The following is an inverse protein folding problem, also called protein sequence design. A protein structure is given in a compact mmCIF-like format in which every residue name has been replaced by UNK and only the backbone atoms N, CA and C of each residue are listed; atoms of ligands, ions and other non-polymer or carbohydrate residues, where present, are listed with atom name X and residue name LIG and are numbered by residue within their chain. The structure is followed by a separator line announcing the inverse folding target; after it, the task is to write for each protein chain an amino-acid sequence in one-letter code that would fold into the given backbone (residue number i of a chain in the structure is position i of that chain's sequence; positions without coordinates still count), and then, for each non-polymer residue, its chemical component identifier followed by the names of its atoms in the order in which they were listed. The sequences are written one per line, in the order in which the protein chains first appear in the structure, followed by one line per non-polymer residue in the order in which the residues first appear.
data_IF_706239616944
#
_entry.id   IF_706239616944
#
_cell.length_a   1.000
_cell.length_b   1.000
_cell.length_c   1.000
_cell.angle_alpha   90.00
_cell.angle_beta   90.00
_cell.angle_gamma   90.00
#
_symmetry.space_group_name_H-M   'P 1'
#
loop_
_entity.id
_entity.type
_entity.pdbx_description
1 polymer ?
#
# COMPACT_ATOMS: atom_id res chain seq x y z
N UNK A 1 -26.46 -12.94 15.54
CA UNK A 1 -25.85 -13.09 14.67
C UNK A 1 -25.70 -11.69 13.36
N UNK A 2 -26.69 -10.81 13.34
CA UNK A 2 -26.57 -9.92 12.36
C UNK A 2 -25.76 -8.43 13.05
N UNK A 3 -25.46 -8.39 13.92
CA UNK A 3 -24.55 -7.52 14.71
C UNK A 3 -22.83 -7.70 14.59
N UNK A 4 -22.64 -9.16 14.59
CA UNK A 4 -21.42 -9.38 14.09
C UNK A 4 -21.29 -9.75 12.92
N UNK A 5 -22.11 -9.54 12.04
CA UNK A 5 -21.72 -9.67 10.55
C UNK A 5 -21.74 -7.78 9.97
N UNK A 6 -22.37 -7.33 10.77
CA UNK A 6 -22.27 -5.96 10.63
C UNK A 6 -20.83 -4.79 10.91
N UNK A 7 -20.35 -5.78 11.96
CA UNK A 7 -18.88 -5.21 12.60
C UNK A 7 -18.15 -6.07 11.57
N UNK A 8 -17.91 -7.12 11.01
CA UNK A 8 -17.34 -7.45 10.20
C UNK A 8 -17.01 -7.20 8.54
N UNK A 9 -18.22 -6.10 8.18
CA UNK A 9 -18.29 -5.26 6.94
C UNK A 9 -17.39 -4.03 7.15
N UNK A 10 -16.94 -3.46 8.56
CA UNK A 10 -16.03 -2.23 8.80
C UNK A 10 -14.54 -2.64 8.86
N UNK A 11 -14.19 -4.22 8.76
CA UNK A 11 -12.72 -4.82 9.07
C UNK A 11 -11.84 -4.28 7.72
N UNK A 12 -12.55 -4.23 6.50
CA UNK A 12 -11.92 -4.21 5.04
C UNK A 12 -11.77 -2.71 5.15
N UNK A 13 -12.54 -1.89 5.42
CA UNK A 13 -12.67 -0.13 5.50
C UNK A 13 -11.72 -0.08 6.38
N UNK A 14 -11.30 -0.61 7.20
CA UNK A 14 -10.39 0.03 8.53
C UNK A 14 -9.15 -0.39 8.12
N UNK A 15 -9.14 -1.42 7.55
CA UNK A 15 -7.50 -2.00 6.70
C UNK A 15 -7.32 -1.25 5.53
N UNK A 16 -7.86 -0.88 4.94
CA UNK A 16 -8.05 0.32 3.27
C UNK A 16 -7.54 1.56 4.68
N UNK A 17 -8.25 1.83 5.32
CA UNK A 17 -7.85 3.69 5.66
C UNK A 17 -6.30 3.23 6.66
N UNK A 18 -6.19 2.51 6.99
CA UNK A 18 -5.01 1.71 7.97
C UNK A 18 -3.59 1.72 6.80
N UNK A 19 -4.20 1.09 5.36
CA UNK A 19 -3.21 1.26 4.49
C UNK A 19 -2.36 2.21 3.83
N UNK A 20 -3.90 3.29 3.43
CA UNK A 20 -3.88 4.27 3.21
C UNK A 20 -2.98 5.40 3.96
N UNK A 21 -3.05 5.78 5.55
CA UNK A 21 -1.80 6.54 6.45
C UNK A 21 -0.43 5.54 6.06
N UNK A 22 -0.14 4.55 6.17
CA UNK A 22 1.15 3.95 5.64
C UNK A 22 1.53 4.34 4.21
N UNK A 23 1.18 3.87 3.22
CA UNK A 23 1.16 4.88 1.24
C UNK A 23 1.44 6.08 1.79
N UNK A 24 0.63 6.95 2.68
CA UNK A 24 1.04 8.51 2.84
C UNK A 24 2.13 8.87 3.41
N UNK A 25 2.70 7.85 4.53
CA UNK A 25 3.71 8.33 5.40
C UNK A 25 4.96 7.49 4.50
N UNK A 26 4.89 6.35 3.74
CA UNK A 26 5.55 6.06 3.01
C UNK A 26 6.17 7.04 1.78
N UNK A 27 5.34 7.86 1.26
CA UNK A 27 5.37 9.09 0.31
C UNK A 27 6.31 10.27 0.77
N UNK A 28 5.94 10.67 2.18
CA UNK A 28 6.23 11.74 2.71
C UNK A 28 7.90 11.36 3.35
N UNK A 29 8.05 10.32 3.92
CA UNK A 29 9.30 9.65 4.08
C UNK A 29 10.00 9.35 2.90
N UNK A 30 9.54 9.30 1.65
CA UNK A 30 10.24 8.67 0.33
C UNK A 30 10.40 10.38 -0.25
N UNK A 31 9.71 11.57 0.05
CA UNK A 31 10.56 12.95 -0.40
C UNK A 31 11.38 13.26 0.50
N UNK A 32 11.23 13.10 1.70
CA UNK A 32 12.52 13.35 2.31
C UNK A 32 13.50 12.83 2.41
N UNK A 33 13.21 11.61 2.15
CA UNK A 33 14.87 10.78 1.71
C UNK A 33 15.33 11.41 0.33
N UNK A 34 14.71 11.95 -0.55
CA UNK A 34 15.23 12.97 -1.94
C UNK A 34 16.00 14.01 -1.29
N UNK A 35 15.48 14.66 -0.52
CA UNK A 35 16.03 15.66 0.16
C UNK A 35 17.30 15.89 1.19
N UNK A 36 17.85 14.57 1.17
CA UNK A 36 19.12 13.96 1.93
C UNK A 36 18.82 14.27 3.25
N UNK A 37 17.67 14.79 4.36
CA UNK A 37 17.57 15.65 5.34
C UNK A 37 17.81 14.33 6.40
N UNK A 38 17.42 13.24 6.14
CA UNK A 38 17.88 12.04 7.15
C UNK A 38 17.83 10.98 6.87
N UNK A 39 19.41 10.46 5.86
CA UNK A 39 19.65 9.22 5.16
C UNK A 39 19.25 7.96 6.10
N UNK A 40 19.72 7.49 7.55
CA UNK A 40 19.56 6.61 8.11
C UNK A 40 17.97 6.26 8.88
N UNK A 41 17.30 7.24 9.76
CA UNK A 41 15.98 6.59 10.57
C UNK A 41 15.09 6.71 9.23
N UNK A 42 14.63 8.16 7.79
CA UNK A 42 13.16 8.07 7.44
C UNK A 42 14.09 6.50 6.36
N UNK A 43 15.19 6.19 6.26
CA UNK A 43 15.24 5.55 5.42
C UNK A 43 14.91 3.59 5.72
N UNK A 44 15.01 3.78 7.22
CA UNK A 44 14.54 2.48 7.75
C UNK A 44 12.75 2.57 7.80
N UNK A 45 12.01 3.21 8.36
CA UNK A 45 10.86 3.68 8.39
C UNK A 45 10.17 3.90 7.21
N UNK A 46 10.65 3.85 5.95
CA UNK A 46 10.60 4.00 4.40
C UNK A 46 10.10 2.78 3.72
N UNK A 47 11.23 1.92 4.08
CA UNK A 47 11.13 0.36 4.22
C UNK A 47 10.18 -0.53 4.83
N UNK A 48 10.08 -0.29 6.11
CA UNK A 48 9.21 -0.71 7.18
C UNK A 48 7.67 -0.52 6.59
N UNK A 49 7.66 0.71 6.28
CA UNK A 49 6.04 1.07 5.65
C UNK A 49 5.69 0.10 4.63
N UNK A 50 6.97 -0.18 3.32
CA UNK A 50 6.91 -0.94 2.23
C UNK A 50 6.60 -2.54 2.67
N UNK A 51 6.72 -3.14 3.48
CA UNK A 51 6.50 -4.24 4.09
C UNK A 51 5.39 -4.09 4.63
N UNK A 52 5.29 -3.38 5.61
CA UNK A 52 3.74 -3.45 6.54
C UNK A 52 2.49 -3.34 5.60
N UNK A 53 2.80 -2.40 4.33
CA UNK A 53 1.97 -2.40 3.23
C UNK A 53 1.31 -3.70 2.67
N UNK A 54 2.44 -4.27 1.96
CA UNK A 54 2.50 -6.02 1.45
C UNK A 54 1.87 -6.62 2.34
N UNK A 55 1.43 -6.60 3.62
CA UNK A 55 1.16 -7.63 4.59
C UNK A 55 -0.05 -6.96 4.89
N UNK A 56 -0.57 -5.68 4.62
CA UNK A 56 -1.90 -5.57 4.67
C UNK A 56 -2.62 -5.56 3.40
N UNK A 57 -2.20 -5.25 2.31
CA UNK A 57 -2.95 -5.94 0.96
C UNK A 57 -2.77 -7.36 0.67
N UNK A 58 -2.37 -8.30 1.41
CA UNK A 58 -2.61 -9.78 1.19
C UNK A 58 -3.46 -9.91 2.10
N UNK A 59 -3.67 -9.25 3.58
CA UNK A 59 -4.76 -9.79 3.97
C UNK A 59 -6.16 -9.01 3.33
N UNK A 60 -5.93 -7.90 2.72
CA UNK A 60 -7.41 -7.09 2.05
C UNK A 60 -7.72 -7.76 0.91
N UNK A 61 -6.60 -8.69 0.49
CA UNK A 61 -7.03 -10.37 -0.84
C UNK A 61 -7.99 -10.92 -0.76
N UNK A 62 -7.35 -11.36 0.50
CA UNK A 62 -7.69 -12.17 0.95
C UNK A 62 -9.44 -12.40 1.36
N UNK A 63 -9.48 -11.15 2.42
CA UNK A 63 -10.90 -11.20 3.00
C UNK A 63 -11.70 -10.27 1.48
N UNK A 64 -10.77 -9.90 1.13
CA UNK A 64 -11.53 -9.43 -0.68
C UNK A 64 -12.22 -10.89 -1.34
N UNK A 65 -11.23 -11.48 -1.53
CA UNK A 65 -12.01 -12.86 -2.07
C UNK A 65 -12.73 -13.48 -1.14
N UNK A 66 -13.08 -14.23 0.19
CA UNK A 66 -13.48 -14.45 0.92
C UNK A 66 -15.22 -13.69 0.94
N UNK A 67 -15.40 -12.36 0.94
CA UNK A 67 -16.42 -12.00 0.66
C UNK A 67 -16.99 -11.62 -0.50
N UNK A 68 -16.57 -11.35 -1.43
CA UNK A 68 -16.65 -11.16 -2.82
C UNK A 68 -16.54 -12.59 -3.83
N UNK A 69 -15.97 -13.35 -3.32
CA UNK A 69 -15.87 -14.56 -4.47
C UNK A 69 -14.52 -14.61 -4.92
N UNK A 70 -14.13 -15.41 -6.23
CA UNK A 70 -13.26 -15.00 -7.20
C UNK A 70 -13.74 -14.80 -8.46
N UNK A 71 -13.34 -14.01 -8.98
CA UNK A 71 -13.36 -13.72 -9.98
C UNK A 71 -12.36 -13.45 -10.99
N UNK A 72 -11.98 -13.47 -12.49
CA UNK A 72 -10.99 -13.20 -12.75
C UNK A 72 -10.68 -11.84 -12.70
N UNK A 73 -11.59 -10.64 -12.94
CA UNK A 73 -11.60 -9.26 -13.24
C UNK A 73 -10.80 -8.99 -11.41
N UNK A 74 -11.33 -9.43 -10.66
CA UNK A 74 -10.58 -9.80 -9.39
C UNK A 74 -9.61 -9.92 -8.94
N UNK A 75 -8.93 -10.82 -9.88
CA UNK A 75 -7.70 -11.40 -9.62
C UNK A 75 -6.72 -11.11 -10.23
N UNK A 76 -7.23 -10.03 -11.15
CA UNK A 76 -6.59 -9.25 -12.02
C UNK A 76 -6.55 -7.64 -11.53
N UNK A 77 -7.27 -7.48 -10.96
CA UNK A 77 -7.50 -6.05 -9.95
C UNK A 77 -5.85 -6.28 -8.98
N UNK A 78 -6.42 -7.58 -8.24
CA UNK A 78 -5.02 -7.62 -6.72
C UNK A 78 -3.78 -7.77 -7.18
N UNK A 79 -4.04 -9.12 -8.29
CA UNK A 79 -2.37 -8.86 -9.04
C UNK A 79 -1.76 -7.44 -9.67
N UNK A 80 -2.16 -6.61 -10.10
CA UNK A 80 -2.02 -5.29 -10.48
C UNK A 80 -1.68 -4.88 -9.22
N UNK A 81 -2.56 -4.31 -8.64
CA UNK A 81 -1.75 -3.36 -7.12
C UNK A 81 -0.70 -4.59 -6.46
N UNK A 82 -0.90 -5.78 -6.40
CA UNK A 82 0.77 -6.43 -5.71
C UNK A 82 1.66 -5.99 -6.87
N UNK A 83 1.84 -6.22 -8.00
CA UNK A 83 2.75 -5.79 -8.88
C UNK A 83 3.02 -4.46 -8.41
N UNK A 84 2.49 -3.31 -8.16
CA UNK A 84 2.63 -1.98 -7.88
C UNK A 84 3.42 -2.10 -6.96
N UNK A 85 3.39 -2.76 -5.70
CA UNK A 85 3.99 -2.51 -4.33
C UNK A 85 5.04 -3.39 -4.36
N UNK A 86 5.38 -4.69 -5.02
CA UNK A 86 6.76 -5.39 -5.62
C UNK A 86 7.43 -4.11 -6.19
N UNK A 87 6.92 -3.47 -7.08
CA UNK A 87 7.70 -2.67 -8.47
C UNK A 87 8.68 -1.52 -7.66
N UNK A 88 7.46 -1.24 -6.55
CA UNK A 88 8.24 -0.10 -5.08
C UNK A 88 9.48 -0.45 -4.49
N UNK A 89 9.15 -1.84 -4.20
CA UNK A 89 10.42 -1.96 -2.91
C UNK A 89 11.30 -2.15 -4.04
N UNK A 90 11.13 -3.19 -5.32
CA UNK A 90 12.14 -3.50 -6.10
C UNK A 90 13.25 -2.11 -6.21
N UNK A 91 12.51 -1.36 -6.28
CA UNK A 91 13.17 0.56 -7.00
C UNK A 91 13.53 0.81 -5.97
N UNK A 92 13.40 0.60 -4.46
CA UNK A 92 13.76 1.07 -3.24
C UNK A 92 15.21 0.38 -2.83
N UNK A 93 15.28 -0.78 -3.32
CA UNK A 93 16.78 -1.65 -2.86
C UNK A 93 17.81 -1.11 -4.14
N UNK A 94 17.43 -1.00 -5.22
CA UNK A 94 18.42 -0.83 -6.17
C UNK A 94 18.76 1.06 -6.17
N UNK A 95 17.69 1.82 -5.79
CA UNK A 95 17.91 3.11 -5.13
C UNK A 95 19.25 3.56 -4.30
N UNK A 96 19.46 2.07 -3.48
CA UNK A 96 20.66 2.66 -2.78
C UNK A 96 22.01 2.33 -2.78
N UNK A 97 22.15 2.05 -4.38
CA UNK A 97 23.26 1.78 -5.12
C UNK A 97 23.09 3.24 -5.33
N UNK A 98 22.12 4.12 -6.28
CA UNK A 98 22.52 5.17 -7.39
C UNK A 98 21.39 6.16 -6.60
N UNK A 99 22.03 7.68 -6.25
CA UNK A 99 21.42 8.73 -6.05
C UNK A 99 20.47 9.22 -7.20
N UNK A 100 20.42 8.89 -8.35
CA UNK A 100 19.33 8.82 -9.60
C UNK A 100 18.13 8.36 -8.80
N UNK A 101 18.27 7.26 -8.23
CA UNK A 101 16.89 6.43 -8.12
C UNK A 101 15.16 7.24 -7.36
N UNK A 102 16.12 7.90 -6.18
CA UNK A 102 15.43 9.08 -5.38
C UNK A 102 13.90 9.83 -6.10
N UNK A 103 14.51 10.05 -6.99
CA UNK A 103 13.43 11.16 -8.12
C UNK A 103 11.73 10.13 -8.22
N UNK A 104 12.43 8.85 -8.62
CA UNK A 104 11.34 7.30 -8.99
C UNK A 104 10.25 6.95 -7.55
N UNK A 105 10.99 7.14 -6.59
CA UNK A 105 10.50 6.78 -5.08
C UNK A 105 9.49 7.68 -4.90
N UNK A 106 9.35 8.95 -4.82
CA UNK A 106 8.16 9.47 -4.45
C UNK A 106 7.08 9.44 -5.48
N UNK A 107 7.34 9.23 -6.94
CA UNK A 107 6.46 8.72 -7.63
C UNK A 107 5.81 7.67 -7.72
N UNK A 108 6.24 6.34 -7.19
CA UNK A 108 5.71 5.06 -6.56
C UNK A 108 5.38 5.31 -5.03
N UNK A 109 5.39 5.71 -4.09
CA UNK A 109 4.55 6.53 -3.16
C UNK A 109 3.19 6.90 -3.71
N UNK A 110 3.26 7.80 -4.53
CA UNK A 110 2.06 8.65 -4.84
C UNK A 110 1.44 7.40 -5.60
N UNK A 111 2.02 6.50 -6.40
CA UNK A 111 0.96 5.41 -7.44
C UNK A 111 0.13 4.62 -5.90
N UNK A 112 1.15 4.09 -5.19
CA UNK A 112 0.55 3.65 -3.97
C UNK A 112 -0.44 4.15 -3.15
N UNK A 113 -0.14 5.14 -3.08
CA UNK A 113 -1.15 6.28 -2.16
C UNK A 113 -2.93 6.23 -3.13
N UNK A 114 -2.47 6.68 -4.64
CA UNK A 114 -3.99 6.67 -5.04
C UNK A 114 -4.31 4.97 -5.19
N UNK A 115 -3.86 3.95 -5.05
CA UNK A 115 -3.87 2.56 -5.43
C UNK A 115 -4.53 2.56 -4.17
N UNK A 116 -4.31 2.68 -3.02
CA UNK A 116 -5.18 2.55 -1.63
C UNK A 116 -6.30 3.32 -1.31
N UNK A 117 -6.51 4.90 -2.17
CA UNK A 117 -7.14 5.64 -2.07
C UNK A 117 -8.55 4.86 -2.94
N UNK A 118 -8.24 4.33 -4.31
CA UNK A 118 -9.13 3.34 -5.02
C UNK A 118 -9.81 2.14 -4.21
N UNK A 119 -8.98 1.55 -3.19
CA UNK A 119 -9.38 0.64 -2.75
C UNK A 119 -10.48 0.63 -1.25
N UNK A 120 -9.88 1.99 -1.04
CA UNK A 120 -10.67 2.59 0.39
C UNK A 120 -12.28 2.66 -0.58
N UNK A 121 -12.38 3.73 -1.60
CA UNK A 121 -13.49 4.06 -2.45
C UNK A 121 -14.18 2.51 -2.72
N UNK A 122 -13.68 1.32 -3.61
CA UNK A 122 -14.02 0.56 -4.07
C UNK A 122 -14.56 -0.47 -2.44
N UNK A 123 -14.22 -0.15 -1.17
CA UNK A 123 -14.77 -1.17 -0.38
C UNK A 123 -15.22 -0.42 1.24
N UNK A 124 -15.54 0.95 0.87
CA UNK A 124 -16.32 2.09 1.63
C UNK A 124 -18.01 1.34 1.06
N UNK A 125 -18.44 0.77 1.92
CA UNK A 125 -20.05 0.93 1.68
C UNK A 125 -20.38 2.54 1.54
N UNK A 126 -20.71 3.07 0.53
CA UNK A 126 -21.71 4.28 0.14
C UNK A 126 -23.16 4.51 0.59
#
# INVERSE_FOLDING_TARGET
MKLLISILQYVPVTLASIGLIIATSSFISGLQLIRGTSITIEGRIHRLNGYLSIILYVILAVLGFALSGISLWSVFGWFSGFFIILTKLWIVKKSRKKRRAFKYVSWFGASLTLMWLYMVYIHLPL
#
